data_IF_223066379769
#
_entry.id   IF_223066379769
#
_cell.length_a   1.000
_cell.length_b   1.000
_cell.length_c   1.000
_cell.angle_alpha   90.00
_cell.angle_beta   90.00
_cell.angle_gamma   90.00
#
_symmetry.space_group_name_H-M   'P 1'
#
loop_
_entity.id
_entity.type
_entity.pdbx_description
1 polymer ?
#
# COMPACT_ATOMS: atom_id res chain seq x y z
N UNK A 1 -0.26 18.47 13.14
CA UNK A 1 0.91 18.30 12.92
C UNK A 1 0.30 19.12 11.51
N UNK A 2 1.09 19.52 10.57
CA UNK A 2 0.84 20.19 8.93
C UNK A 2 1.79 19.55 8.17
N UNK A 3 1.07 18.91 7.22
CA UNK A 3 2.13 18.46 6.04
C UNK A 3 2.57 19.25 4.97
N UNK A 4 3.64 19.54 4.49
CA UNK A 4 3.69 20.41 3.56
C UNK A 4 4.05 19.53 2.20
N UNK A 5 4.20 20.81 1.20
CA UNK A 5 4.44 20.02 -0.28
C UNK A 5 5.53 18.68 -0.22
N UNK A 6 6.45 18.87 0.29
CA UNK A 6 7.53 18.30 0.28
C UNK A 6 6.99 16.96 1.31
N UNK A 7 6.44 16.99 1.93
CA UNK A 7 5.90 16.07 3.27
C UNK A 7 5.25 15.73 1.70
N UNK A 8 3.97 15.77 1.22
CA UNK A 8 2.94 14.83 -0.08
C UNK A 8 3.53 14.59 -1.01
N UNK A 9 4.88 15.05 -1.84
CA UNK A 9 5.67 14.57 -2.66
C UNK A 9 6.35 13.51 -1.70
N UNK A 10 6.73 12.97 -0.86
CA UNK A 10 7.39 12.04 -0.20
C UNK A 10 6.75 10.87 -0.19
N UNK A 11 5.06 10.93 0.65
CA UNK A 11 4.49 10.27 0.31
C UNK A 11 3.91 9.40 -0.83
N UNK A 12 3.77 10.59 -1.61
CA UNK A 12 3.33 9.90 -2.79
C UNK A 12 4.56 9.11 -3.99
N UNK A 13 5.65 9.60 -3.33
CA UNK A 13 6.77 8.86 -3.72
C UNK A 13 7.02 7.21 -3.30
N UNK A 14 6.51 7.42 -1.99
CA UNK A 14 6.58 5.93 -1.30
C UNK A 14 5.34 4.99 -1.50
N UNK A 15 4.11 6.01 -1.83
CA UNK A 15 3.15 4.86 -2.72
C UNK A 15 3.22 5.04 -3.95
N UNK A 16 4.48 4.82 -4.66
CA UNK A 16 4.99 4.85 -6.17
C UNK A 16 3.53 5.88 -7.17
N UNK A 17 3.13 6.33 -6.51
CA UNK A 17 1.97 7.59 -7.23
C UNK A 17 2.95 8.87 -7.72
N UNK A 18 2.60 8.98 -9.16
CA UNK A 18 3.74 9.94 -9.70
C UNK A 18 2.31 11.16 -9.33
N UNK A 19 2.42 12.69 -9.04
CA UNK A 19 1.82 13.71 -8.46
C UNK A 19 2.70 14.94 -9.60
N UNK A 20 2.15 15.64 -10.18
CA UNK A 20 2.58 16.72 -11.07
C UNK A 20 2.94 17.78 -9.56
N UNK A 21 4.45 18.65 -9.99
CA UNK A 21 4.54 19.65 -9.25
C UNK A 21 3.48 20.58 -8.66
N UNK A 22 2.23 21.17 -9.99
CA UNK A 22 1.68 21.79 -9.41
C UNK A 22 0.20 21.51 -8.56
N UNK A 23 0.16 20.19 -8.58
CA UNK A 23 -0.84 19.50 -7.94
C UNK A 23 -0.42 19.47 -6.24
N UNK A 24 0.60 19.28 -6.16
CA UNK A 24 1.06 19.30 -4.88
C UNK A 24 0.81 20.08 -3.47
N UNK A 25 0.16 21.23 -3.85
CA UNK A 25 -0.22 22.23 -3.11
C UNK A 25 -1.68 21.74 -2.79
N UNK A 26 -2.76 21.60 -3.52
CA UNK A 26 -3.76 21.63 -3.46
C UNK A 26 -3.66 19.43 -2.79
N UNK A 27 -2.84 18.42 -3.08
CA UNK A 27 -2.49 17.43 -2.15
C UNK A 27 -2.39 17.20 -0.74
N UNK A 28 -1.21 17.93 -0.52
CA UNK A 28 -1.12 19.19 0.90
C UNK A 28 -2.30 19.19 1.57
N UNK A 29 -2.81 19.89 1.17
CA UNK A 29 -4.28 20.96 1.37
C UNK A 29 -5.25 19.69 1.79
N UNK A 30 -5.29 18.64 1.04
CA UNK A 30 -6.47 17.91 1.20
C UNK A 30 -5.64 16.75 2.52
N UNK A 31 -5.03 16.47 2.28
CA UNK A 31 -3.73 15.58 3.65
C UNK A 31 -3.97 16.63 4.77
N UNK A 32 -4.17 17.62 5.01
CA UNK A 32 -4.43 18.10 6.36
C UNK A 32 -5.64 18.39 6.90
N UNK A 33 -6.60 18.78 5.83
CA UNK A 33 -8.10 18.44 6.22
C UNK A 33 -8.08 17.17 6.38
N UNK A 34 -8.03 15.72 6.23
CA UNK A 34 -8.38 14.52 6.52
C UNK A 34 -7.76 14.15 7.89
N UNK A 35 -6.26 14.88 8.07
CA UNK A 35 -5.36 14.37 9.29
C UNK A 35 -6.24 15.23 10.61
N UNK A 36 -6.82 16.75 10.21
CA UNK A 36 -7.33 17.38 10.90
C UNK A 36 -8.40 16.59 11.42
N UNK A 37 -9.61 16.01 10.56
CA UNK A 37 -10.64 15.15 10.93
C UNK A 37 -10.32 13.85 11.95
N UNK A 38 -9.17 13.16 11.74
CA UNK A 38 -8.66 11.92 12.36
C UNK A 38 -8.30 12.62 13.80
N UNK A 39 -7.51 13.45 13.86
CA UNK A 39 -7.50 14.07 15.26
C UNK A 39 -8.28 14.68 16.18
N UNK A 40 -9.47 14.25 15.89
CA UNK A 40 -10.71 13.89 16.79
C UNK A 40 -10.85 12.38 17.55
N UNK A 41 -10.12 11.69 17.42
CA UNK A 41 -10.07 10.36 17.78
C UNK A 41 -9.23 10.39 18.79
N UNK A 42 -7.92 11.70 19.03
CA UNK A 42 -7.59 11.65 20.02
C UNK A 42 -8.20 12.47 22.16
N UNK A 43 -9.40 12.76 21.26
CA UNK A 43 -10.65 13.41 22.49
C UNK A 43 -10.63 12.10 23.36
N UNK A 44 -10.51 10.96 22.41
CA UNK A 44 -10.81 9.66 23.54
C UNK A 44 -9.58 8.56 24.51
N UNK A 45 -10.35 8.81 25.80
CA UNK A 45 -9.04 7.84 26.24
C UNK A 45 -8.67 6.61 25.92
N UNK A 46 -7.97 5.95 25.22
CA UNK A 46 -7.45 4.28 24.94
C UNK A 46 -6.56 3.94 25.98
N UNK A 47 -6.46 4.40 27.31
CA UNK A 47 -5.47 3.47 28.35
C UNK A 47 -5.60 2.68 28.66
N UNK A 48 -5.02 1.34 28.48
CA UNK A 48 -5.22 0.30 28.65
C UNK A 48 -6.11 -0.49 27.33
N UNK A 49 -6.67 -0.08 26.66
CA UNK A 49 -7.11 -0.73 26.00
C UNK A 49 -6.16 -1.29 24.87
N UNK A 50 -6.27 -2.57 24.70
CA UNK A 50 -5.72 -3.59 23.55
C UNK A 50 -5.82 -2.95 22.20
N UNK A 51 -5.12 -3.09 20.99
CA UNK A 51 -5.65 -2.60 19.98
C UNK A 51 -6.34 -3.73 19.31
N UNK A 52 -7.75 -3.86 18.52
CA UNK A 52 -7.90 -4.90 17.94
C UNK A 52 -7.17 -5.00 16.67
N UNK A 53 -6.62 -6.70 16.66
CA UNK A 53 -6.16 -7.08 15.04
C UNK A 53 -7.01 -7.50 14.37
N UNK A 54 -7.97 -8.20 14.69
CA UNK A 54 -9.32 -9.08 14.16
C UNK A 54 -10.67 -8.50 14.86
N UNK A 55 -11.65 -8.82 13.86
CA UNK A 55 -13.09 -8.88 14.74
C UNK A 55 -13.39 -10.34 15.50
N UNK A 56 -12.55 -11.21 14.68
CA UNK A 56 -12.78 -12.57 15.42
C UNK A 56 -11.51 -13.17 15.86
N UNK A 57 -11.33 -13.63 17.08
CA UNK A 57 -10.26 -14.49 17.60
C UNK A 57 -9.58 -15.83 16.33
N UNK A 58 -8.79 -15.41 15.71
CA UNK A 58 -8.41 -16.37 15.16
C UNK A 58 -6.92 -16.95 15.26
N UNK A 59 -6.59 -18.31 15.70
CA UNK A 59 -5.54 -19.01 15.23
C UNK A 59 -4.94 -19.15 14.36
N UNK A 60 -3.67 -18.79 14.09
CA UNK A 60 -2.87 -19.27 13.04
C UNK A 60 -2.69 -20.41 12.23
N UNK A 61 -3.94 -20.24 11.08
CA UNK A 61 -3.88 -21.54 10.15
C UNK A 61 -2.52 -21.78 9.30
N UNK A 62 -1.87 -23.25 9.90
CA UNK A 62 -1.36 -23.82 9.53
C UNK A 62 -1.30 -24.42 7.73
N UNK A 63 -0.79 -24.27 7.09
CA UNK A 63 -0.32 -25.40 5.64
C UNK A 63 0.15 -26.57 5.58
N UNK A 64 -0.50 -27.60 5.05
CA UNK A 64 0.88 -28.51 5.01
C UNK A 64 1.70 -28.47 3.84
N UNK A 65 2.74 -28.87 3.89
CA UNK A 65 3.82 -29.08 3.24
C UNK A 65 4.01 -30.03 2.00
N UNK A 66 2.58 -29.44 1.04
CA UNK A 66 2.98 -30.41 -0.04
C UNK A 66 2.77 -29.31 -1.40
N UNK A 67 3.08 -30.05 -1.91
CA UNK A 67 3.17 -28.98 -3.54
C UNK A 67 1.23 -29.90 -4.15
N UNK A 68 1.13 -27.97 -4.73
CA UNK A 68 -0.53 -27.84 -4.75
C UNK A 68 -1.04 -27.41 -6.63
N UNK A 69 0.17 -27.06 -6.87
CA UNK A 69 0.02 -26.59 -8.19
C UNK A 69 1.54 -26.74 -8.66
N UNK A 70 1.24 -26.40 -10.66
CA UNK A 70 2.61 -26.31 -11.31
C UNK A 70 2.60 -26.56 -12.59
N UNK A 71 3.44 -26.38 -13.81
CA UNK A 71 3.57 -26.02 -14.77
C UNK A 71 2.40 -25.30 -15.66
N UNK A 72 2.06 -23.99 -15.10
CA UNK A 72 0.66 -23.54 -15.54
C UNK A 72 1.32 -22.28 -15.80
N UNK A 73 2.23 -22.24 -16.73
CA UNK A 73 2.75 -20.99 -17.40
C UNK A 73 2.12 -20.18 -18.19
N UNK A 74 2.01 -20.88 -19.58
CA UNK A 74 0.45 -20.14 -20.05
C UNK A 74 -0.57 -19.25 -19.38
N UNK A 75 -1.10 -19.86 -17.78
CA UNK A 75 -2.06 -19.49 -17.13
C UNK A 75 -1.64 -18.14 -16.56
N UNK A 76 -0.64 -18.22 -16.05
CA UNK A 76 0.33 -17.12 -14.83
C UNK A 76 0.28 -16.00 -15.78
N UNK A 77 0.49 -16.42 -17.36
CA UNK A 77 1.29 -15.07 -18.03
C UNK A 77 0.03 -14.43 -18.78
N UNK A 78 -1.17 -15.22 -18.60
CA UNK A 78 -2.33 -14.51 -19.21
C UNK A 78 -3.10 -13.14 -19.46
N UNK A 79 -2.43 -12.22 -18.07
CA UNK A 79 -2.90 -11.27 -17.99
C UNK A 79 -1.44 -10.43 -17.68
N UNK A 80 0.09 -10.45 -18.47
CA UNK A 80 0.81 -10.29 -18.20
C UNK A 80 0.92 -8.91 -19.14
N UNK A 81 1.28 -7.52 -19.09
CA UNK A 81 1.39 -6.41 -19.98
C UNK A 81 2.10 -6.45 -21.06
N UNK A 82 3.57 -7.46 -20.50
CA UNK A 82 4.80 -7.64 -21.74
C UNK A 82 4.92 -9.15 -21.21
N UNK A 83 5.06 -10.32 -22.25
CA UNK A 83 5.54 -11.51 -21.42
C UNK A 83 6.27 -11.89 -22.54
N UNK A 84 7.75 -12.47 -22.67
CA UNK A 84 8.83 -12.83 -23.18
C UNK A 84 9.50 -13.81 -22.53
N UNK A 85 9.61 -15.05 -23.77
CA UNK A 85 10.49 -16.48 -23.57
C UNK A 85 9.94 -17.40 -21.74
N UNK A 86 8.39 -16.44 -21.70
CA UNK A 86 8.04 -17.23 -20.70
C UNK A 86 8.13 -16.49 -19.03
N UNK A 87 8.65 -15.32 -19.52
CA UNK A 87 9.11 -14.44 -18.16
C UNK A 87 7.89 -13.10 -18.30
N UNK A 88 7.67 -12.40 -16.80
CA UNK A 88 7.34 -11.16 -17.23
C UNK A 88 8.52 -10.04 -17.43
N UNK A 89 7.81 -9.52 -18.54
CA UNK A 89 9.02 -8.37 -19.16
C UNK A 89 8.75 -6.82 -18.62
N UNK A 90 10.17 -6.18 -17.86
CA UNK A 90 9.85 -5.18 -16.94
C UNK A 90 11.47 -4.37 -17.72
N UNK A 91 11.27 -2.58 -17.52
CA UNK A 91 12.16 -1.99 -17.78
C UNK A 91 13.21 -2.56 -16.90
N UNK A 92 14.77 -2.51 -17.68
CA UNK A 92 15.71 -3.13 -16.74
C UNK A 92 15.78 -1.70 -15.59
N UNK A 93 16.08 -2.21 -14.62
CA UNK A 93 16.41 -1.52 -12.64
C UNK A 93 17.69 -0.85 -13.11
N UNK A 94 17.83 -0.16 -13.17
CA UNK A 94 19.37 0.41 -13.53
C UNK A 94 19.47 1.43 -12.06
N UNK A 95 20.58 1.51 -11.11
CA UNK A 95 21.05 2.85 -10.14
C UNK A 95 21.16 3.80 -10.21
#
# INVERSE_FOLDING_TARGET
MSIDTETAAKVAKLARIKVDPADLPALAGEFNTILGFIDQLNEVDVTGIEPMVSVTPMRLKRRTDTVTDGDRQKAVLANAPDAREGFFAVPKVVE
#
